data_IF_283999457453
#
_entry.id   IF_283999457453
#
_cell.length_a   1.000
_cell.length_b   1.000
_cell.length_c   1.000
_cell.angle_alpha   90.00
_cell.angle_beta   90.00
_cell.angle_gamma   90.00
#
_symmetry.space_group_name_H-M   'P 1'
#
loop_
_entity.id
_entity.type
_entity.pdbx_description
1 polymer ?
#
# COMPACT_ATOMS: atom_id res chain seq x y z
N UNK A 1 -5.85 -26.23 -12.93
CA UNK A 1 -6.09 -26.04 -10.96
C UNK A 1 -6.14 -24.38 -11.08
N UNK A 2 -7.49 -23.91 -10.60
CA UNK A 2 -7.28 -22.35 -10.94
C UNK A 2 -7.52 -21.69 -9.76
N UNK A 3 -5.93 -21.69 -8.86
CA UNK A 3 -5.55 -21.00 -7.69
C UNK A 3 -6.18 -19.63 -7.52
N UNK A 4 -7.54 -19.27 -7.16
CA UNK A 4 -8.20 -18.06 -6.88
C UNK A 4 -8.55 -18.35 -5.30
N UNK A 5 -8.46 -17.60 -4.55
CA UNK A 5 -8.38 -17.35 -2.86
C UNK A 5 -7.82 -17.69 -2.54
N UNK A 6 -6.27 -17.85 -2.06
CA UNK A 6 -5.18 -17.51 -1.52
C UNK A 6 -4.96 -16.64 -1.00
N UNK A 7 -4.98 -16.30 0.44
CA UNK A 7 -4.26 -15.43 1.77
C UNK A 7 -3.08 -15.47 2.00
N UNK A 8 -2.17 -14.34 2.39
CA UNK A 8 -1.34 -13.96 2.30
C UNK A 8 -0.61 -15.02 3.30
N UNK A 9 -1.41 -15.31 4.12
CA UNK A 9 -1.25 -16.43 5.08
C UNK A 9 -1.03 -17.59 4.71
N UNK A 10 -1.12 -18.50 3.62
CA UNK A 10 -1.14 -19.35 3.36
C UNK A 10 -0.01 -19.85 1.97
N UNK A 11 0.96 -18.71 1.94
CA UNK A 11 1.57 -19.04 0.91
C UNK A 11 2.66 -18.41 1.47
N UNK A 12 3.40 -18.47 2.30
CA UNK A 12 4.88 -17.85 2.71
C UNK A 12 6.06 -18.32 1.61
N UNK A 13 6.64 -17.95 1.03
CA UNK A 13 7.94 -17.86 0.39
C UNK A 13 7.56 -18.10 -1.18
N UNK A 14 6.59 -17.63 -1.49
CA UNK A 14 5.92 -17.93 -2.76
C UNK A 14 5.58 -16.37 -3.86
N UNK A 15 6.49 -16.36 -4.99
CA UNK A 15 6.17 -15.32 -5.54
C UNK A 15 5.27 -15.10 -6.94
N UNK A 16 4.72 -14.16 -6.81
CA UNK A 16 3.37 -14.05 -8.01
C UNK A 16 3.97 -13.02 -9.13
N UNK A 17 3.71 -13.29 -10.41
CA UNK A 17 3.62 -12.37 -11.39
C UNK A 17 2.69 -11.66 -11.58
N UNK A 18 1.83 -11.59 -11.12
CA UNK A 18 0.68 -10.52 -11.22
C UNK A 18 -0.24 -10.48 -9.40
N UNK A 19 -0.27 -9.58 -9.18
CA UNK A 19 -0.96 -9.37 -7.43
C UNK A 19 -2.02 -8.46 -7.49
N UNK A 20 -3.35 -8.73 -7.04
CA UNK A 20 -4.37 -7.79 -6.68
C UNK A 20 -4.28 -7.40 -5.37
N UNK A 21 -3.94 -6.02 -5.04
CA UNK A 21 -4.11 -5.79 -3.86
C UNK A 21 -5.56 -4.88 -3.63
N UNK A 22 -6.41 -5.27 -2.29
CA UNK A 22 -7.35 -4.44 -2.36
C UNK A 22 -7.17 -3.35 -1.40
N UNK A 23 -7.42 -1.80 -1.38
CA UNK A 23 -7.22 -1.16 -0.68
C UNK A 23 -8.44 -0.01 -0.33
N UNK A 24 -8.96 -0.17 1.36
CA UNK A 24 -10.47 -0.06 1.10
C UNK A 24 -10.47 0.89 2.58
N UNK A 25 -11.03 1.64 2.94
CA UNK A 25 -11.13 2.90 4.29
C UNK A 25 -10.24 2.51 5.26
N UNK A 26 -9.62 1.11 5.36
CA UNK A 26 -8.77 0.68 6.72
C UNK A 26 -7.41 1.94 6.70
N UNK A 27 -7.05 2.09 4.91
CA UNK A 27 -5.71 2.31 4.66
C UNK A 27 -6.14 4.06 4.30
N UNK A 28 -4.99 5.39 4.87
CA UNK A 28 -5.40 6.70 4.96
C UNK A 28 -4.16 7.22 4.56
N UNK A 29 -3.54 8.25 4.37
CA UNK A 29 -2.17 9.08 4.53
C UNK A 29 -2.70 10.05 5.33
N UNK A 30 -1.61 10.11 6.39
CA UNK A 30 -1.47 11.17 7.57
C UNK A 30 -0.34 11.83 6.61
N UNK A 31 -0.34 13.53 7.13
CA UNK A 31 0.67 14.18 6.88
C UNK A 31 0.98 14.52 8.48
N UNK A 32 2.88 14.75 8.42
CA UNK A 32 3.51 14.95 9.11
C UNK A 32 5.00 15.79 8.87
N UNK A 33 5.75 16.48 9.54
CA UNK A 33 6.24 17.50 9.16
C UNK A 33 7.52 16.62 9.96
N UNK A 34 8.88 16.59 9.42
CA UNK A 34 10.00 16.26 9.65
C UNK A 34 11.18 17.00 9.01
N UNK A 35 11.71 17.44 10.44
CA UNK A 35 13.41 18.39 10.13
C UNK A 35 13.85 17.18 9.06
N UNK A 36 14.19 18.30 7.71
CA UNK A 36 15.40 17.68 6.63
C UNK A 36 17.14 17.85 7.48
N UNK A 37 17.58 16.45 8.15
CA UNK A 37 18.75 16.91 8.61
C UNK A 37 20.03 17.58 7.88
N UNK A 38 20.12 17.28 6.71
CA UNK A 38 20.96 18.03 5.68
C UNK A 38 20.50 19.51 5.63
N UNK A 39 19.32 19.71 5.33
CA UNK A 39 19.20 21.41 4.81
C UNK A 39 18.32 22.00 6.26
N UNK A 40 18.14 21.00 7.01
CA UNK A 40 17.67 22.00 8.59
C UNK A 40 15.89 22.41 7.95
N UNK A 41 15.22 22.30 7.20
CA UNK A 41 14.22 22.81 7.16
C UNK A 41 13.16 21.40 6.95
N UNK A 42 11.83 22.08 7.42
CA UNK A 42 10.68 21.92 7.86
C UNK A 42 10.13 21.30 6.40
N UNK A 43 10.11 19.76 6.26
CA UNK A 43 9.29 18.83 5.08
C UNK A 43 8.26 18.48 5.21
N UNK A 44 6.95 18.83 4.66
CA UNK A 44 5.78 17.81 5.41
C UNK A 44 5.52 16.61 4.04
N UNK A 45 5.38 15.52 4.80
CA UNK A 45 5.70 14.26 4.37
C UNK A 45 4.07 13.87 4.29
N UNK A 46 3.81 13.00 3.49
CA UNK A 46 2.10 11.94 3.83
C UNK A 46 2.71 10.50 4.42
N UNK A 47 2.72 10.49 5.36
CA UNK A 47 2.60 8.54 5.73
C UNK A 47 1.68 7.55 5.42
N UNK A 48 1.43 6.32 5.12
CA UNK A 48 0.77 5.60 4.56
C UNK A 48 0.61 5.05 6.03
N UNK A 49 -1.08 4.98 6.96
CA UNK A 49 -1.18 4.80 7.91
C UNK A 49 -2.03 3.68 7.95
N UNK A 50 -2.68 3.04 8.77
CA UNK A 50 -4.21 1.98 8.79
C UNK A 50 -4.99 1.68 10.24
N UNK A 51 -6.10 2.10 10.23
CA UNK A 51 -6.68 1.46 11.38
C UNK A 51 -6.09 0.33 12.09
N UNK A 52 -6.59 0.27 13.25
CA UNK A 52 -6.12 -0.95 14.32
C UNK A 52 -7.06 -1.59 13.71
N UNK A 53 -6.77 -3.14 13.56
CA UNK A 53 -7.02 -4.25 12.78
C UNK A 53 -6.46 -5.64 13.53
N UNK A 54 -7.14 -6.67 13.75
CA UNK A 54 -6.95 -7.66 14.31
C UNK A 54 -5.65 -8.34 12.92
N UNK A 55 -5.56 -7.71 11.95
CA UNK A 55 -4.60 -8.25 11.03
C UNK A 55 -3.85 -6.36 10.93
N UNK A 56 -2.51 -7.02 11.06
CA UNK A 56 -1.25 -5.91 10.64
C UNK A 56 -1.84 -5.20 9.50
N UNK A 57 -2.32 -4.78 8.68
CA UNK A 57 -2.43 -3.93 6.89
C UNK A 57 -1.14 -3.90 6.64
N UNK A 58 -0.89 -3.19 7.27
CA UNK A 58 0.45 -2.00 7.09
C UNK A 58 2.07 -3.45 6.28
N UNK A 59 1.58 -3.98 7.19
CA UNK A 59 2.67 -5.98 7.21
C UNK A 59 2.16 -6.03 5.86
N UNK A 60 1.11 -6.71 5.68
CA UNK A 60 0.37 -7.36 4.91
C UNK A 60 0.13 -6.72 3.08
N UNK A 61 0.09 -5.27 2.54
CA UNK A 61 0.51 -4.35 2.00
C UNK A 61 1.50 -4.35 1.47
N UNK A 62 2.86 -4.69 2.85
CA UNK A 62 4.14 -4.95 2.88
C UNK A 62 4.64 -5.89 1.82
N UNK A 63 4.23 -6.96 2.16
CA UNK A 63 3.88 -8.49 1.74
C UNK A 63 3.52 -8.66 0.31
N UNK A 64 2.54 -8.20 -0.05
CA UNK A 64 2.14 -7.71 -1.32
C UNK A 64 2.74 -7.18 -1.99
N UNK A 65 2.87 -6.19 -2.09
CA UNK A 65 4.19 -5.56 -2.67
C UNK A 65 5.31 -6.38 -3.07
N UNK A 66 6.14 -6.78 -2.04
CA UNK A 66 7.56 -7.47 -2.43
C UNK A 66 7.29 -9.05 -2.47
N UNK A 67 5.96 -9.57 -2.85
CA UNK A 67 5.52 -10.90 -3.46
C UNK A 67 5.49 -11.10 -5.08
N UNK A 68 5.21 -9.44 -5.56
CA UNK A 68 4.77 -9.57 -6.86
C UNK A 68 6.02 -9.04 -7.82
N UNK A 69 6.14 -10.09 -9.00
CA UNK A 69 7.29 -9.65 -10.11
C UNK A 69 7.06 -9.28 -10.56
N UNK A 70 5.79 -9.41 -11.59
CA UNK A 70 5.57 -8.73 -13.32
C UNK A 70 4.73 -7.26 -12.82
N UNK A 71 3.28 -7.52 -12.06
CA UNK A 71 2.75 -6.81 -12.21
C UNK A 71 1.52 -6.53 -10.88
N UNK A 72 1.56 -5.37 -10.28
CA UNK A 72 0.46 -4.85 -8.86
C UNK A 72 -0.66 -4.29 -10.02
N UNK A 73 -2.10 -4.16 -9.01
CA UNK A 73 -3.11 -3.93 -9.01
C UNK A 73 -3.79 -3.70 -8.24
N UNK A 74 -3.78 -2.21 -7.83
CA UNK A 74 -4.61 -1.83 -6.65
C UNK A 74 -5.94 -1.68 -6.67
N UNK A 75 -7.15 -2.62 -6.41
CA UNK A 75 -8.70 -2.02 -6.36
C UNK A 75 -9.19 -1.23 -5.19
N UNK A 76 -9.53 -0.01 -5.38
CA UNK A 76 -9.79 0.77 -4.34
C UNK A 76 -11.13 0.43 -4.15
N UNK A 77 -11.85 0.16 -2.79
CA UNK A 77 -12.99 0.17 -2.52
C UNK A 77 -13.64 1.30 -1.18
N UNK A 78 -14.39 2.39 -1.84
CA UNK A 78 -14.85 3.51 -0.79
C UNK A 78 -14.01 4.27 -0.20
N UNK A 79 -12.34 4.30 -1.02
CA UNK A 79 -12.10 5.03 -0.46
C UNK A 79 -11.25 6.39 -1.55
N UNK A 80 -11.75 7.09 -1.60
CA UNK A 80 -11.12 8.29 -2.63
C UNK A 80 -10.30 8.41 -2.71
N UNK A 81 -9.94 9.15 -1.24
CA UNK A 81 -8.80 10.16 -0.96
C UNK A 81 -7.48 8.92 -1.41
N UNK A 82 -7.35 7.99 -0.79
CA UNK A 82 -6.08 6.97 -1.20
C UNK A 82 -6.16 7.27 -3.16
N UNK A 83 -7.64 6.63 -3.69
CA UNK A 83 -6.75 7.08 -4.90
C UNK A 83 -6.67 8.13 -5.83
N UNK A 84 -7.15 9.35 -4.99
CA UNK A 84 -6.44 10.71 -5.85
C UNK A 84 -5.04 10.61 -5.36
N UNK A 85 -4.88 10.28 -4.51
CA UNK A 85 -3.17 9.93 -4.26
C UNK A 85 -2.57 9.44 -4.79
N UNK A 86 -2.48 8.28 -5.41
CA UNK A 86 -2.31 7.09 -5.94
C UNK A 86 -2.63 7.54 -7.11
N UNK A 87 -3.36 8.75 -7.92
CA UNK A 87 -3.64 9.04 -8.99
C UNK A 87 -3.09 9.73 -9.23
N UNK A 88 -2.15 10.77 -8.65
CA UNK A 88 -1.68 12.21 -8.19
C UNK A 88 0.34 11.60 -8.69
N UNK A 89 0.59 10.72 -8.02
CA UNK A 89 1.67 9.98 -8.00
C UNK A 89 1.93 9.19 -9.57
N UNK A 90 1.19 8.97 -10.12
CA UNK A 90 1.42 8.46 -11.04
C UNK A 90 1.13 9.28 -12.29
N UNK A 91 0.33 10.57 -12.20
CA UNK A 91 0.26 11.70 -13.45
C UNK A 91 1.81 12.46 -12.99
N UNK A 92 2.46 12.31 -12.18
CA UNK A 92 3.69 12.65 -11.81
C UNK A 92 5.20 12.51 -12.41
N UNK A 93 5.27 11.44 -12.89
CA UNK A 93 5.73 10.44 -14.23
C UNK A 93 5.82 10.83 -15.56
#
# INVERSE_FOLDING_TARGET
MCDTGLTSHSIIGQEFDKVIVPLDSNFFYKEQTIIDRNTGENKVIKLLETTDNYYPLEKMLYQNLTRTRGKIEFVIIGNRSIFNEICGLLDSF
#
